data_IF_463208050087
#
_entry.id   IF_463208050087
#
_cell.length_a   1.000
_cell.length_b   1.000
_cell.length_c   1.000
_cell.angle_alpha   90.00
_cell.angle_beta   90.00
_cell.angle_gamma   90.00
#
_symmetry.space_group_name_H-M   'P 1'
#
loop_
_entity.id
_entity.type
_entity.pdbx_description
1 polymer ?
#
# COMPACT_ATOMS: atom_id res chain seq x y z
N UNK A 1 18.55 11.98 -8.32
CA UNK A 1 19.19 10.67 -7.37
C UNK A 1 18.28 9.28 -8.10
N UNK A 2 18.80 8.42 -8.29
CA UNK A 2 18.64 7.07 -9.28
C UNK A 2 17.67 6.65 -7.93
N UNK A 3 16.12 6.81 -8.34
CA UNK A 3 15.38 5.64 -7.79
C UNK A 3 16.14 4.11 -8.21
N UNK A 4 16.39 3.59 -6.95
CA UNK A 4 16.66 2.16 -6.64
C UNK A 4 15.37 1.19 -7.45
N UNK A 5 15.80 0.86 -8.43
CA UNK A 5 14.48 0.27 -9.38
C UNK A 5 14.50 -1.18 -9.55
N UNK A 6 14.69 -1.25 -8.15
CA UNK A 6 15.18 -3.43 -7.91
C UNK A 6 14.01 -3.32 -6.51
N UNK A 7 13.23 -2.90 -5.82
CA UNK A 7 12.81 -3.39 -5.24
C UNK A 7 10.92 -2.76 -5.13
N UNK A 8 10.57 -3.56 -6.07
CA UNK A 8 8.84 -2.81 -6.40
C UNK A 8 8.26 -3.89 -5.74
N UNK A 9 8.76 -4.68 -4.81
CA UNK A 9 7.89 -5.55 -4.69
C UNK A 9 7.27 -5.55 -3.08
N UNK A 10 5.83 -5.61 -2.20
CA UNK A 10 5.78 -5.36 -1.32
C UNK A 10 5.18 -6.23 -0.57
N UNK A 11 5.56 -7.18 0.47
CA UNK A 11 4.59 -8.36 0.78
C UNK A 11 3.79 -8.51 1.63
N UNK A 12 2.82 -8.65 1.47
CA UNK A 12 1.13 -8.30 2.76
C UNK A 12 1.37 -9.73 3.48
N UNK A 13 2.13 -9.32 4.44
CA UNK A 13 2.20 -10.43 5.90
C UNK A 13 0.58 -10.51 6.45
N UNK A 14 -0.19 -11.02 6.07
CA UNK A 14 -1.52 -11.46 6.30
C UNK A 14 -1.71 -12.95 7.53
N UNK A 15 -1.48 -12.81 8.44
CA UNK A 15 -1.04 -13.49 9.55
C UNK A 15 -1.68 -13.32 10.66
N UNK A 16 -1.85 -14.01 11.80
CA UNK A 16 -2.28 -14.36 13.28
C UNK A 16 -1.08 -13.72 14.17
N UNK A 17 0.15 -14.73 14.21
CA UNK A 17 0.46 -14.80 15.18
C UNK A 17 2.45 -13.65 14.32
N UNK A 18 3.05 -13.87 15.24
CA UNK A 18 4.06 -13.61 14.64
C UNK A 18 5.24 -14.37 14.54
N UNK A 19 5.25 -15.60 15.31
CA UNK A 19 5.90 -16.95 14.96
C UNK A 19 5.91 -17.05 12.82
N UNK A 20 4.73 -17.32 12.47
CA UNK A 20 4.95 -17.41 11.08
C UNK A 20 5.31 -16.37 10.70
N UNK A 21 4.79 -15.38 10.73
CA UNK A 21 5.77 -14.14 10.24
C UNK A 21 7.15 -14.24 10.24
N UNK A 22 7.86 -14.27 11.40
CA UNK A 22 9.11 -14.50 11.62
C UNK A 22 10.05 -15.78 10.80
N UNK A 23 9.49 -16.50 10.48
CA UNK A 23 9.20 -17.85 9.68
C UNK A 23 9.28 -17.64 8.77
N UNK A 24 8.62 -17.03 7.97
CA UNK A 24 8.70 -15.98 6.69
C UNK A 24 9.83 -15.11 6.10
N UNK A 25 10.06 -14.53 6.98
CA UNK A 25 10.89 -13.41 7.06
C UNK A 25 12.69 -13.79 6.76
N UNK A 26 12.84 -15.43 7.72
CA UNK A 26 14.28 -15.86 7.64
C UNK A 26 14.08 -16.79 6.92
N UNK A 27 13.25 -16.53 5.18
CA UNK A 27 13.56 -17.06 3.84
C UNK A 27 13.33 -16.07 2.94
N UNK A 28 13.21 -14.78 3.56
CA UNK A 28 13.02 -13.37 2.21
C UNK A 28 14.76 -12.62 2.78
N UNK A 29 14.57 -11.90 1.58
CA UNK A 29 15.99 -11.14 1.72
C UNK A 29 15.05 -9.91 1.36
N UNK A 30 15.66 -8.68 2.49
CA UNK A 30 15.13 -7.83 2.16
C UNK A 30 15.62 -6.20 1.52
N UNK A 31 16.89 -7.18 0.24
CA UNK A 31 17.40 -6.40 -0.87
C UNK A 31 16.60 -6.43 -1.80
N UNK A 32 15.38 -7.39 -1.43
CA UNK A 32 14.47 -7.73 -2.86
C UNK A 32 13.25 -7.64 -2.46
N UNK A 33 12.68 -7.44 -1.59
CA UNK A 33 11.03 -7.20 -0.87
C UNK A 33 11.10 -6.20 0.04
N UNK A 34 9.81 -5.30 0.75
CA UNK A 34 9.45 -4.92 1.66
C UNK A 34 8.45 -5.48 2.26
N UNK A 35 8.54 -5.58 3.42
CA UNK A 35 6.94 -6.18 4.25
C UNK A 35 5.50 -4.71 4.39
N UNK A 36 4.78 -5.39 4.36
CA UNK A 36 3.58 -4.37 4.38
C UNK A 36 2.84 -5.31 6.26
N UNK A 37 3.13 -4.43 7.09
CA UNK A 37 1.95 -4.74 8.33
C UNK A 37 0.37 -4.21 8.00
N UNK A 38 -0.16 -5.17 8.29
CA UNK A 38 -1.85 -4.76 7.64
C UNK A 38 -2.18 -4.76 9.17
N UNK A 39 -4.20 -4.22 9.25
CA UNK A 39 -4.62 -3.98 10.58
C UNK A 39 -4.72 -5.12 11.53
N UNK A 40 -4.73 -6.35 10.96
CA UNK A 40 -4.82 -7.46 11.78
C UNK A 40 -3.73 -7.88 12.68
N UNK A 41 -2.58 -8.07 11.76
CA UNK A 41 -1.04 -8.14 12.52
C UNK A 41 -0.91 -6.74 13.64
N UNK A 42 -1.34 -5.95 12.67
CA UNK A 42 -0.58 -4.74 13.88
C UNK A 42 -1.55 -4.78 15.62
N UNK A 43 -2.76 -5.25 15.06
CA UNK A 43 -3.86 -5.29 16.16
C UNK A 43 -3.50 -6.00 16.78
N UNK A 44 -3.11 -6.95 16.64
CA UNK A 44 -2.50 -8.57 17.70
C UNK A 44 -1.45 -8.15 17.98
N UNK A 45 -0.56 -7.86 17.59
CA UNK A 45 1.33 -7.89 17.55
C UNK A 45 2.00 -6.64 18.59
N UNK A 46 0.78 -5.41 18.18
CA UNK A 46 0.93 -4.03 18.57
C UNK A 46 2.40 -3.49 17.38
N UNK A 47 2.88 -2.68 17.88
CA UNK A 47 4.18 -1.99 17.70
C UNK A 47 5.72 -2.83 18.23
N UNK A 48 5.51 -4.05 18.91
CA UNK A 48 6.66 -4.88 18.99
C UNK A 48 7.07 -5.88 17.66
N UNK A 49 5.97 -6.03 16.48
CA UNK A 49 6.21 -6.78 15.52
C UNK A 49 6.97 -5.48 14.56
N UNK A 50 6.63 -4.60 14.26
CA UNK A 50 7.68 -3.64 13.55
C UNK A 50 9.19 -3.37 14.13
N UNK A 51 9.30 -3.45 15.09
CA UNK A 51 11.02 -3.87 15.73
C UNK A 51 11.41 -5.06 15.71
N UNK A 52 10.55 -6.58 15.44
CA UNK A 52 11.12 -7.48 14.90
C UNK A 52 11.33 -7.53 13.62
N UNK A 53 10.55 -6.80 13.21
CA UNK A 53 10.91 -6.84 11.32
C UNK A 53 11.75 -5.55 10.50
N UNK A 54 12.18 -4.81 11.59
CA UNK A 54 13.58 -3.67 11.65
C UNK A 54 14.95 -4.86 11.85
N UNK A 55 14.59 -5.45 13.26
CA UNK A 55 15.83 -6.12 13.33
C UNK A 55 16.01 -7.17 12.36
N UNK A 56 14.96 -7.61 10.99
CA UNK A 56 15.76 -8.26 10.22
C UNK A 56 16.26 -7.37 9.00
N UNK A 57 16.22 -6.16 8.85
CA UNK A 57 16.50 -4.98 7.99
C UNK A 57 15.26 -4.60 6.65
N UNK A 58 14.52 -5.31 7.07
CA UNK A 58 12.72 -5.29 6.25
C UNK A 58 12.56 -3.31 6.78
N UNK A 59 12.28 -2.91 5.45
CA UNK A 59 11.56 -1.88 5.12
C UNK A 59 9.84 -2.38 5.45
N UNK A 60 9.24 -1.07 6.14
CA UNK A 60 7.86 -1.70 6.44
C UNK A 60 6.66 -0.59 6.32
N UNK A 61 5.50 -0.92 5.02
CA UNK A 61 4.74 -0.43 4.66
C UNK A 61 3.65 -0.36 6.02
N UNK A 62 2.54 0.18 6.76
CA UNK A 62 2.36 0.25 7.92
C UNK A 62 1.03 0.46 6.96
N UNK A 63 -0.20 0.05 6.98
CA UNK A 63 -1.17 -0.30 6.21
C UNK A 63 -1.96 -0.45 7.20
N UNK A 64 -2.96 0.89 7.56
CA UNK A 64 -3.95 1.10 8.62
C UNK A 64 -4.46 1.60 8.26
N UNK A 65 -4.54 2.28 7.22
CA UNK A 65 -5.70 3.13 6.39
C UNK A 65 -5.92 3.88 7.12
N UNK A 66 -5.65 4.89 7.64
CA UNK A 66 -6.00 6.16 9.20
C UNK A 66 -7.16 6.95 8.64
N UNK A 67 -8.31 6.93 9.28
CA UNK A 67 -9.64 7.40 8.90
C UNK A 67 -10.15 8.28 10.19
N UNK A 68 -10.43 9.36 10.55
CA UNK A 68 -10.77 9.73 11.57
C UNK A 68 -10.76 11.27 11.45
N UNK A 69 -11.40 11.80 12.29
CA UNK A 69 -10.99 13.70 13.33
C UNK A 69 -9.30 13.66 12.32
N UNK A 70 -9.35 14.86 11.96
CA UNK A 70 -7.97 15.53 11.80
C UNK A 70 -6.97 15.53 12.82
N UNK A 71 -7.43 15.66 14.13
CA UNK A 71 -6.41 15.74 15.47
C UNK A 71 -5.98 14.08 15.67
N UNK A 72 -7.23 13.27 15.35
CA UNK A 72 -6.85 11.82 15.78
C UNK A 72 -5.83 11.37 14.86
N UNK A 73 -5.91 11.56 13.29
CA UNK A 73 -5.11 10.90 12.30
C UNK A 73 -3.41 11.82 12.32
N UNK A 74 -3.51 12.97 12.84
CA UNK A 74 -2.40 13.57 13.27
C UNK A 74 -1.64 12.86 14.24
N UNK A 75 -2.14 12.40 15.16
CA UNK A 75 -1.81 11.99 16.33
C UNK A 75 -1.15 10.37 16.09
N UNK A 76 -2.17 9.92 15.45
CA UNK A 76 -1.77 7.82 14.87
C UNK A 76 -0.75 8.66 14.30
N UNK A 77 -0.96 8.93 12.99
CA UNK A 77 0.62 9.40 11.77
C UNK A 77 1.85 9.86 12.67
N UNK A 78 1.91 10.44 13.84
CA UNK A 78 3.22 10.91 14.55
C UNK A 78 3.79 10.02 15.30
N UNK A 79 2.68 9.02 15.67
CA UNK A 79 3.13 7.51 16.59
C UNK A 79 3.34 6.65 16.07
N UNK A 80 3.18 6.72 14.20
CA UNK A 80 3.45 5.65 13.26
C UNK A 80 4.63 5.85 12.88
N UNK A 81 5.22 7.46 12.45
CA UNK A 81 6.70 7.42 12.42
C UNK A 81 7.69 7.10 13.21
N UNK A 82 6.94 7.58 14.31
CA UNK A 82 8.57 7.27 15.67
C UNK A 82 8.76 5.41 15.56
N UNK A 83 8.22 4.83 14.84
CA UNK A 83 7.99 3.73 14.42
C UNK A 83 9.17 3.03 13.74
N UNK A 84 9.57 4.08 12.94
CA UNK A 84 10.75 4.42 11.78
C UNK A 84 10.39 3.34 10.08
N UNK A 85 9.09 3.58 10.12
CA UNK A 85 8.22 2.81 9.36
C UNK A 85 8.74 3.31 7.89
N UNK A 86 9.11 3.11 6.35
CA UNK A 86 9.52 3.63 5.21
C UNK A 86 7.94 4.05 4.77
N UNK A 87 6.97 2.95 4.87
CA UNK A 87 5.77 3.99 3.88
C UNK A 87 4.44 3.90 4.87
N UNK A 88 3.35 5.39 5.33
CA UNK A 88 2.08 4.72 5.90
C UNK A 88 0.98 5.04 4.78
N UNK A 89 0.06 5.05 5.16
CA UNK A 89 -1.41 5.20 4.47
C UNK A 89 -2.37 5.70 5.38
N UNK A 90 -2.91 6.60 4.56
CA UNK A 90 -4.48 7.28 5.13
C UNK A 90 -5.67 7.07 4.08
N UNK A 91 -6.92 7.22 4.49
CA UNK A 91 -8.13 7.18 3.60
C UNK A 91 -8.27 8.75 2.90
N UNK A 92 -8.52 8.71 1.97
CA UNK A 92 -8.54 10.09 0.94
C UNK A 92 -10.23 10.71 1.67
N UNK A 93 -11.21 9.52 1.47
CA UNK A 93 -12.67 9.86 2.33
C UNK A 93 -12.58 10.65 3.76
N UNK A 94 -11.69 10.61 4.27
CA UNK A 94 -11.56 11.65 5.76
C UNK A 94 -11.49 12.84 5.21
N UNK A 95 -11.54 13.66 4.03
CA UNK A 95 -11.39 15.13 3.41
C UNK A 95 -9.97 16.07 3.49
N UNK A 96 -9.86 16.87 3.12
CA UNK A 96 -8.84 17.57 2.86
C UNK A 96 -7.99 17.67 4.11
N UNK A 97 -8.96 18.31 5.60
CA UNK A 97 -8.57 18.99 6.82
C UNK A 97 -7.54 17.54 7.34
N UNK A 98 -8.07 16.52 7.29
CA UNK A 98 -7.44 14.94 7.92
C UNK A 98 -6.17 14.88 7.03
N UNK A 99 -6.13 14.77 5.46
CA UNK A 99 -5.23 14.98 4.53
C UNK A 99 -3.98 15.90 5.47
N UNK A 100 -4.46 17.20 5.24
CA UNK A 100 -3.14 17.89 5.60
C UNK A 100 -2.98 17.75 7.08
N UNK A 101 -3.55 17.32 7.75
CA UNK A 101 -3.66 16.74 9.22
C UNK A 101 -2.51 15.82 9.72
N UNK A 102 -2.18 14.99 8.62
CA UNK A 102 -1.25 13.57 8.06
C UNK A 102 -0.14 13.77 7.71
N UNK A 103 -0.43 14.82 6.46
CA UNK A 103 0.97 15.57 5.87
C UNK A 103 1.74 16.50 7.21
N UNK A 104 1.14 17.56 8.12
CA UNK A 104 1.41 17.86 8.72
C UNK A 104 2.57 16.79 9.91
N UNK A 105 2.07 16.04 10.44
CA UNK A 105 2.35 15.11 11.33
C UNK A 105 3.87 14.66 10.56
N UNK A 106 3.95 14.11 9.47
CA UNK A 106 5.02 13.54 8.69
C UNK A 106 6.20 14.86 8.68
N UNK A 107 5.82 16.03 8.33
CA UNK A 107 6.88 17.15 8.20
C UNK A 107 7.02 17.19 9.49
N UNK A 108 6.19 17.43 10.48
CA UNK A 108 7.52 17.86 11.94
C UNK A 108 7.56 16.80 12.46
N UNK A 109 7.82 15.41 11.77
CA UNK A 109 9.01 14.25 12.18
C UNK A 109 10.03 13.87 11.43
N UNK A 110 9.80 15.26 10.34
CA UNK A 110 11.25 15.50 9.45
C UNK A 110 11.96 13.95 9.05
N UNK A 111 10.65 13.01 8.48
CA UNK A 111 11.35 11.52 7.77
C UNK A 111 10.82 11.82 6.36
N UNK A 112 11.33 10.63 5.86
CA UNK A 112 11.43 10.20 4.42
C UNK A 112 10.80 9.59 4.35
N UNK A 113 9.37 8.59 5.10
CA UNK A 113 8.65 7.87 5.04
C UNK A 113 7.55 8.58 4.05
N UNK A 114 7.57 7.68 2.78
CA UNK A 114 5.94 7.95 2.15
C UNK A 114 4.95 8.02 3.07
N UNK A 115 3.87 9.03 2.55
CA UNK A 115 2.42 9.37 2.67
C UNK A 115 1.82 8.54 1.60
N UNK A 116 1.21 7.35 1.56
CA UNK A 116 0.07 7.12 0.63
C UNK A 116 -1.26 6.94 0.87
N UNK A 117 -2.47 7.61 0.15
CA UNK A 117 -3.36 7.34 0.23
C UNK A 117 -4.24 6.37 -0.47
N UNK A 118 -5.08 6.00 0.15
CA UNK A 118 -6.60 5.02 -0.87
C UNK A 118 -7.37 5.91 -1.42
N UNK A 119 -7.46 5.72 -2.79
CA UNK A 119 -8.45 6.33 -3.55
C UNK A 119 -9.90 5.69 -2.62
N UNK A 120 -10.69 4.82 -3.50
CA UNK A 120 -11.50 3.80 -3.11
C UNK A 120 -10.80 2.40 -2.66
N UNK A 121 -11.56 1.95 -2.19
CA UNK A 121 -11.14 0.15 -1.65
C UNK A 121 -11.56 -0.82 -2.96
N UNK A 122 -10.48 -1.82 -3.16
CA UNK A 122 -10.64 -2.11 -4.61
C UNK A 122 -11.81 -3.12 -4.61
N UNK A 123 -11.95 -3.60 -3.32
CA UNK A 123 -13.56 -4.36 -3.11
C UNK A 123 -14.95 -3.25 -3.35
N UNK A 124 -14.54 -1.93 -3.32
CA UNK A 124 -15.90 -1.35 -3.56
C UNK A 124 -16.72 -1.68 -5.15
N UNK A 125 -18.13 -2.17 -5.09
CA UNK A 125 -18.88 -2.95 -6.12
C UNK A 125 -19.36 -1.28 -6.21
N UNK A 126 -19.88 -1.56 -7.58
CA UNK A 126 -21.13 -0.34 -7.87
C UNK A 126 -22.28 -0.37 -7.53
N UNK A 127 -22.79 -1.32 -6.25
CA UNK A 127 -23.63 -0.94 -5.50
C UNK A 127 -22.94 -0.60 -3.94
N UNK A 128 -21.76 -0.92 -3.78
CA UNK A 128 -21.08 0.08 -2.56
C UNK A 128 -20.89 1.77 -2.80
N UNK A 129 -21.04 1.63 -4.18
CA UNK A 129 -20.73 3.44 -4.55
C UNK A 129 -22.25 3.95 -4.79
N UNK A 130 -23.04 3.11 -4.68
CA UNK A 130 -24.41 3.80 -4.96
C UNK A 130 -24.99 4.01 -3.52
N UNK A 131 -24.67 3.16 -2.45
CA UNK A 131 -24.61 3.45 -0.89
C UNK A 131 -24.48 4.55 -0.64
N UNK A 132 -23.08 4.67 -0.75
CA UNK A 132 -22.38 5.82 -0.56
C UNK A 132 -22.64 6.84 -1.30
N UNK A 133 -23.65 7.14 -2.52
CA UNK A 133 -23.72 8.02 -3.20
C UNK A 133 -22.80 8.44 -3.80
N UNK A 134 -21.82 8.16 -4.21
CA UNK A 134 -20.80 7.99 -4.66
C UNK A 134 -21.07 8.06 -6.47
N UNK A 135 -20.52 8.81 -7.34
CA UNK A 135 -20.76 8.39 -9.09
C UNK A 135 -19.63 7.45 -9.34
N UNK A 136 -19.83 6.45 -10.80
CA UNK A 136 -18.70 5.81 -10.95
C UNK A 136 -17.62 5.85 -10.39
N UNK A 137 -16.97 4.49 -10.22
CA UNK A 137 -15.44 4.18 -9.70
C UNK A 137 -14.35 5.16 -10.80
N UNK A 138 -14.69 5.37 -12.13
CA UNK A 138 -13.48 6.13 -12.68
C UNK A 138 -13.56 7.65 -12.35
N UNK A 139 -14.77 8.41 -11.95
CA UNK A 139 -14.82 9.94 -11.75
C UNK A 139 -14.87 10.27 -10.36
N UNK A 140 -14.75 9.32 -9.32
CA UNK A 140 -14.43 9.18 -8.14
C UNK A 140 -13.37 9.25 -7.42
N UNK A 141 -12.78 8.21 -8.28
CA UNK A 141 -10.81 7.95 -8.26
C UNK A 141 -10.69 8.81 -8.53
N UNK A 142 -10.93 9.46 -10.44
CA UNK A 142 -10.07 10.90 -10.75
C UNK A 142 -10.30 12.18 -9.49
N UNK A 143 -11.38 12.14 -9.17
CA UNK A 143 -11.77 13.17 -7.77
C UNK A 143 -10.74 13.23 -6.52
N UNK A 144 -10.66 11.99 -6.13
CA UNK A 144 -9.89 11.68 -5.31
C UNK A 144 -8.56 11.72 -5.25
N UNK A 145 -8.12 11.57 -6.38
CA UNK A 145 -6.61 11.17 -6.42
C UNK A 145 -6.11 12.82 -7.15
N UNK A 146 -6.90 13.85 -7.76
CA UNK A 146 -6.91 15.34 -7.79
C UNK A 146 -6.59 16.03 -7.08
N UNK A 147 -7.72 15.87 -5.57
CA UNK A 147 -7.59 16.80 -4.40
C UNK A 147 -6.57 15.59 -3.83
N UNK A 148 -6.49 14.76 -3.87
CA UNK A 148 -4.28 14.45 -3.26
C UNK A 148 -3.45 14.76 -4.02
N UNK A 149 -3.23 15.18 -5.39
CA UNK A 149 -2.18 16.49 -5.67
C UNK A 149 -1.95 17.76 -5.06
N UNK A 150 -3.30 18.38 -5.03
CA UNK A 150 -3.62 19.76 -4.17
C UNK A 150 -3.31 19.57 -2.96
N UNK A 151 -3.03 18.46 -2.36
CA UNK A 151 -1.67 18.04 -0.98
C UNK A 151 -0.75 18.03 -0.48
N UNK A 152 0.20 18.02 -1.96
CA UNK A 152 1.36 17.62 -2.36
C UNK A 152 1.80 16.01 -1.83
N UNK A 153 1.09 14.99 -1.44
CA UNK A 153 1.22 13.94 -0.85
C UNK A 153 1.59 12.76 -1.96
N UNK A 154 2.72 11.66 -1.40
CA UNK A 154 3.84 10.82 -2.37
C UNK A 154 3.11 10.03 -3.72
N UNK A 155 1.91 10.01 -3.06
CA UNK A 155 1.51 8.39 -3.97
C UNK A 155 -0.37 8.22 -3.60
N UNK A 156 -0.81 7.09 -4.77
CA UNK A 156 -2.28 6.69 -3.68
C UNK A 156 -1.91 5.39 -4.18
N UNK A 157 -3.06 4.55 -2.94
CA UNK A 157 -3.30 3.28 -3.45
C UNK A 157 -4.49 3.04 -4.19
N UNK A 158 -4.11 2.66 -5.46
CA UNK A 158 -5.19 1.92 -6.69
C UNK A 158 -5.29 0.62 -7.41
N UNK A 159 -6.25 0.44 -8.17
CA UNK A 159 -6.01 -0.56 -9.34
C UNK A 159 -5.58 -0.55 -10.06
N UNK A 160 -4.72 -1.18 -10.31
CA UNK A 160 -3.98 -0.91 -12.24
C UNK A 160 -4.98 -0.46 -13.22
N UNK A 161 -6.11 -0.77 -12.92
CA UNK A 161 -6.94 -0.37 -14.19
C UNK A 161 -7.07 1.33 -14.07
N UNK A 162 -7.10 1.90 -12.39
CA UNK A 162 -7.95 3.05 -11.71
C UNK A 162 -6.45 3.98 -12.47
N UNK A 163 -5.03 3.48 -13.07
CA UNK A 163 -4.26 4.51 -12.96
C UNK A 163 -3.87 5.33 -14.42
N UNK A 164 -4.50 4.85 -15.60
CA UNK A 164 -4.55 5.75 -16.69
C UNK A 164 -5.46 7.10 -16.33
N UNK A 165 -6.80 6.49 -15.86
CA UNK A 165 -7.44 7.41 -15.49
C UNK A 165 -7.19 8.75 -14.13
N UNK A 166 -6.07 8.15 -13.60
CA UNK A 166 -5.86 8.82 -12.45
C UNK A 166 -4.74 10.12 -12.89
N UNK A 167 -3.60 9.48 -14.19
CA UNK A 167 -2.87 9.99 -14.97
C UNK A 167 -3.80 11.03 -15.66
N UNK A 168 -4.67 11.16 -16.36
CA UNK A 168 -5.21 11.63 -17.04
C UNK A 168 -5.49 13.33 -16.33
N UNK A 169 -5.51 13.22 -14.51
CA UNK A 169 -5.83 14.42 -13.94
C UNK A 169 -4.86 14.89 -12.99
N UNK A 170 -3.75 14.24 -12.91
CA UNK A 170 -2.50 14.27 -12.07
C UNK A 170 -1.20 14.25 -12.56
N UNK A 171 -0.14 14.25 -11.93
CA UNK A 171 1.12 14.29 -12.36
C UNK A 171 1.68 14.03 -11.31
N UNK A 172 3.08 12.96 -11.51
CA UNK A 172 3.89 12.59 -10.31
C UNK A 172 3.69 11.88 -8.67
N UNK A 173 2.58 11.19 -9.19
CA UNK A 173 2.13 10.63 -8.04
C UNK A 173 2.82 8.95 -8.09
N UNK A 174 3.13 8.40 -7.15
CA UNK A 174 3.65 6.81 -6.86
C UNK A 174 2.10 5.83 -7.20
N UNK A 175 2.07 4.90 -7.45
CA UNK A 175 0.95 4.09 -7.63
C UNK A 175 1.15 2.89 -6.98
N UNK A 176 0.51 2.39 -5.50
CA UNK A 176 1.07 1.22 -5.21
C UNK A 176 -0.52 0.46 -5.34
N UNK A 177 -0.23 -0.55 -5.91
CA UNK A 177 -1.53 -1.66 -6.45
C UNK A 177 -1.60 -2.93 -5.47
N UNK A 178 -2.53 -3.03 -4.59
CA UNK A 178 -2.59 -4.54 -4.63
C UNK A 178 -3.72 -5.68 -5.27
N UNK A 179 -3.68 -6.84 -4.95
CA UNK A 179 -4.36 -7.93 -5.79
C UNK A 179 -3.67 -8.20 -6.47
N UNK A 180 -2.11 -8.31 -6.52
CA UNK A 180 -1.51 -9.04 -7.50
C UNK A 180 -1.51 -10.17 -7.38
N UNK A 181 -1.55 -11.46 -8.84
CA UNK A 181 -1.60 -12.72 -8.98
C UNK A 181 -0.41 -13.02 -9.96
N UNK A 182 0.12 -14.17 -9.90
CA UNK A 182 0.71 -14.73 -11.04
C UNK A 182 0.08 -15.23 -11.75
N UNK A 183 -1.06 -15.63 -12.34
CA UNK A 183 -1.41 -16.19 -13.14
C UNK A 183 -2.65 -15.16 -13.37
N UNK A 184 -2.83 -15.97 -14.74
CA UNK A 184 -5.27 -14.66 -14.86
C UNK A 184 -5.55 -15.41 -14.38
N UNK A 185 -5.92 -15.62 -12.99
CA UNK A 185 -6.78 -16.68 -12.72
C UNK A 185 -8.34 -16.17 -12.49
N UNK A 186 -9.17 -16.27 -13.32
CA UNK A 186 -10.48 -15.84 -13.10
C UNK A 186 -11.48 -15.86 -12.04
N UNK A 187 -11.04 -15.79 -10.52
CA UNK A 187 -11.96 -15.59 -9.60
C UNK A 187 -13.10 -14.79 -10.12
N UNK A 188 -14.32 -14.93 -9.86
CA UNK A 188 -15.61 -14.67 -10.39
C UNK A 188 -16.41 -12.93 -10.18
N UNK A 189 -15.50 -12.47 -9.08
CA UNK A 189 -15.69 -11.47 -8.53
C UNK A 189 -14.77 -10.05 -8.38
N UNK A 190 -13.24 -10.48 -9.03
CA UNK A 190 -12.63 -9.22 -8.48
C UNK A 190 -11.51 -9.55 -9.74
N UNK A 191 -11.37 -8.35 -10.47
CA UNK A 191 -9.81 -8.52 -11.68
C UNK A 191 -8.52 -8.22 -11.05
N UNK A 192 -8.23 -9.55 -11.32
CA UNK A 192 -6.97 -9.97 -11.20
C UNK A 192 -5.68 -9.33 -12.38
N UNK A 193 -4.99 -9.15 -11.47
CA UNK A 193 -3.84 -8.49 -12.27
C UNK A 193 -2.07 -9.46 -11.95
N UNK A 194 -1.70 -9.56 -13.32
CA UNK A 194 -0.22 -9.75 -12.94
C UNK A 194 0.59 -8.95 -13.01
N UNK A 195 1.59 -9.14 -12.12
CA UNK A 195 2.80 -8.13 -12.32
C UNK A 195 3.23 -7.42 -13.23
N UNK A 196 3.13 -7.94 -14.28
CA UNK A 196 3.87 -7.70 -15.68
C UNK A 196 2.53 -6.27 -15.83
N UNK A 197 1.34 -6.76 -15.92
CA UNK A 197 0.38 -5.95 -16.37
C UNK A 197 0.27 -4.91 -15.57
N UNK A 198 -0.15 -4.79 -14.01
CA UNK A 198 0.37 -3.97 -13.29
C UNK A 198 1.37 -2.75 -13.47
N UNK A 199 3.02 -3.53 -13.90
CA UNK A 199 3.70 -2.62 -14.01
C UNK A 199 3.74 -1.68 -15.66
N UNK A 200 2.86 -2.27 -16.86
CA UNK A 200 2.68 -1.45 -17.86
C UNK A 200 1.48 -0.50 -17.57
N UNK A 201 0.75 -1.14 -16.96
CA UNK A 201 -0.17 0.28 -16.61
C UNK A 201 0.22 1.67 -15.89
N UNK A 202 1.58 1.21 -15.38
CA UNK A 202 2.37 2.01 -14.61
C UNK A 202 2.62 2.03 -13.11
N UNK A 203 1.92 1.03 -12.72
CA UNK A 203 2.25 0.61 -10.89
C UNK A 203 3.64 0.36 -10.67
N UNK A 204 4.10 1.70 -9.71
CA UNK A 204 5.74 1.45 -8.97
C UNK A 204 5.66 0.72 -8.04
N UNK A 205 4.42 0.26 -7.08
CA UNK A 205 4.81 -0.98 -6.19
C UNK A 205 3.85 -1.88 -6.17
N UNK A 206 3.81 -3.09 -6.18
CA UNK A 206 3.37 -4.28 -5.98
C UNK A 206 3.11 -4.95 -4.76
N UNK A 207 1.62 -4.97 -4.15
CA UNK A 207 0.82 -5.18 -3.05
C UNK A 207 1.13 -6.85 -3.41
N UNK A 208 2.13 -7.80 -2.92
CA UNK A 208 1.41 -9.16 -3.04
C UNK A 208 1.48 -10.47 -2.25
N UNK A 209 0.71 -11.01 -1.48
CA UNK A 209 0.23 -11.66 -0.49
C UNK A 209 0.33 -13.05 -1.04
N UNK A 210 -0.60 -13.60 -0.89
CA UNK A 210 -0.55 -15.60 -0.69
C UNK A 210 0.23 -15.96 -2.22
N UNK A 211 0.60 -15.05 -3.15
CA UNK A 211 1.17 -16.32 -4.39
C UNK A 211 2.73 -16.46 -3.67
N UNK A 212 3.25 -15.13 -2.91
CA UNK A 212 4.62 -15.44 -1.89
C UNK A 212 4.22 -16.00 -0.32
N UNK A 213 3.25 -15.81 -0.09
CA UNK A 213 3.11 -15.88 1.72
C UNK A 213 2.43 -17.86 1.74
N UNK A 214 2.32 -17.85 0.73
CA UNK A 214 1.70 -19.96 0.99
C UNK A 214 2.38 -20.25 0.08
N UNK A 215 4.01 -19.88 -0.27
CA UNK A 215 5.39 -20.68 -1.35
C UNK A 215 5.48 -21.77 -0.34
N UNK A 216 5.96 -22.58 -0.46
CA UNK A 216 7.70 -23.78 -0.01
C UNK A 216 8.85 -22.76 -0.54
N UNK A 217 9.22 -22.13 -1.16
CA UNK A 217 10.09 -21.20 -1.83
C UNK A 217 9.76 -19.86 -2.08
N UNK A 218 9.10 -18.96 -0.92
CA UNK A 218 9.27 -17.37 -1.58
C UNK A 218 10.32 -16.80 -2.35
N UNK A 219 11.28 -17.04 -2.25
CA UNK A 219 12.08 -16.07 -2.87
C UNK A 219 12.29 -17.06 -4.31
N UNK A 220 11.64 -18.24 -4.47
CA UNK A 220 12.01 -18.56 -6.32
C UNK A 220 10.67 -17.64 -6.49
N UNK A 221 9.96 -17.39 -6.26
CA UNK A 221 8.68 -16.82 -6.62
C UNK A 221 8.72 -15.27 -6.58
N UNK A 222 9.92 -14.57 -5.67
CA UNK A 222 10.28 -13.79 -6.17
C UNK A 222 10.72 -13.10 -7.27
N UNK A 223 11.96 -14.27 -7.46
CA UNK A 223 12.88 -14.22 -8.88
C UNK A 223 12.19 -14.49 -9.85
N UNK A 224 10.96 -15.13 -9.80
CA UNK A 224 10.17 -15.02 -11.55
C UNK A 224 9.43 -14.16 -11.24
N UNK A 225 8.73 -13.16 -10.13
CA UNK A 225 8.16 -11.73 -10.04
C UNK A 225 8.77 -11.02 -11.08
N UNK A 226 10.34 -10.57 -10.48
CA UNK A 226 11.60 -9.83 -11.09
C UNK A 226 11.59 -10.41 -12.69
N UNK A 227 11.66 -10.95 -12.92
CA UNK A 227 11.46 -11.99 -14.40
C UNK A 227 10.54 -11.49 -15.60
N UNK A 228 9.46 -10.99 -14.37
CA UNK A 228 8.22 -10.28 -15.47
C UNK A 228 8.34 -8.63 -15.68
N UNK A 229 8.93 -8.09 -14.98
CA UNK A 229 8.94 -6.66 -14.17
C UNK A 229 9.69 -5.61 -14.63
#
# INVERSE_FOLDING_TARGET
MSQDNTNKIIIALDYTNKKDVLDLCDQLDPAYCRLKVGKQLFTQQGPDIIESLHAKNFEIFLDLKFHDIPITVYKACLAAYELGIWMLNIHLLGGREMVLAAKQARDEQNTSALLIRVTLLTSHSDESLKFLNLPNRLSTVQKLAQSAQNCEIDGVVCTPSDINGIKDVTSDLLFVTPGIRLADQSDDHAKVYTPKKAILAGSDYLVIGRPITESKHPMKVIDEIKSMI
#
